data_IF_700664182108
#
_entry.id   IF_700664182108
#
_cell.length_a   1.000
_cell.length_b   1.000
_cell.length_c   1.000
_cell.angle_alpha   90.00
_cell.angle_beta   90.00
_cell.angle_gamma   90.00
#
_symmetry.space_group_name_H-M   'P 1'
#
loop_
_entity.id
_entity.type
_entity.pdbx_description
1 polymer ?
#
# COMPACT_ATOMS: atom_id res chain seq x y z
N UNK A 1 -6.77 21.43 10.05
CA UNK A 1 -7.00 20.49 10.69
C UNK A 1 -7.03 18.89 9.98
N UNK A 2 -5.98 18.00 10.36
CA UNK A 2 -6.31 16.71 9.54
C UNK A 2 -7.30 15.96 10.32
N UNK A 3 -8.74 15.64 9.54
CA UNK A 3 -9.42 14.92 10.27
C UNK A 3 -8.98 13.22 9.61
N UNK A 4 -8.70 11.87 10.53
CA UNK A 4 -8.38 11.15 9.51
C UNK A 4 -9.71 9.75 9.35
N UNK A 5 -9.94 10.23 8.02
CA UNK A 5 -11.23 9.43 7.44
C UNK A 5 -10.10 7.93 7.92
N UNK A 6 -10.37 7.24 8.73
CA UNK A 6 -9.88 6.09 9.13
C UNK A 6 -10.21 4.37 8.73
N UNK A 7 -9.49 4.07 7.86
CA UNK A 7 -10.66 2.66 6.96
C UNK A 7 -9.30 1.70 7.60
N UNK A 8 -9.48 1.03 8.90
CA UNK A 8 -8.22 0.52 9.28
C UNK A 8 -8.51 -0.93 8.34
N UNK A 9 -7.00 -1.43 7.45
CA UNK A 9 -7.10 -2.96 6.91
C UNK A 9 -6.24 -3.91 7.56
N UNK A 10 -6.71 -4.79 7.66
CA UNK A 10 -5.81 -6.01 8.11
C UNK A 10 -5.11 -6.52 6.58
N UNK A 11 -4.24 -6.42 6.54
CA UNK A 11 -3.08 -6.90 5.44
C UNK A 11 -2.59 -8.19 5.75
N UNK A 12 -2.88 -9.16 4.91
CA UNK A 12 -2.52 -10.93 5.52
C UNK A 12 -1.63 -10.99 4.10
N UNK A 13 -0.09 -11.29 4.02
CA UNK A 13 0.54 -12.01 2.86
C UNK A 13 0.28 -13.31 3.39
N UNK A 14 -0.41 -13.62 2.64
CA UNK A 14 -0.55 -15.70 2.79
C UNK A 14 0.71 -15.67 1.62
N UNK A 15 1.17 -17.88 1.86
CA UNK A 15 1.88 -17.94 1.18
C UNK A 15 2.03 -17.54 -0.39
N UNK A 16 2.70 -17.51 -1.46
CA UNK A 16 2.88 -16.85 -2.43
C UNK A 16 2.20 -16.02 -2.91
N UNK A 17 1.79 -14.96 -2.09
CA UNK A 17 0.96 -13.52 -2.48
C UNK A 17 2.37 -12.80 -2.36
N UNK A 18 2.03 -11.77 -3.71
CA UNK A 18 3.23 -10.75 -3.56
C UNK A 18 2.35 -9.31 -3.88
N UNK A 19 2.59 -8.17 -3.51
CA UNK A 19 1.81 -7.07 -4.27
C UNK A 19 2.49 -6.10 -5.43
N UNK A 20 1.62 -6.11 -6.56
CA UNK A 20 2.60 -5.82 -7.63
C UNK A 20 3.15 -4.09 -7.25
N UNK A 21 3.99 -3.50 -8.00
CA UNK A 21 4.33 -2.01 -7.75
C UNK A 21 3.43 -1.81 -8.91
N UNK A 22 3.10 -0.39 -7.74
CA UNK A 22 1.94 0.30 -8.25
C UNK A 22 2.47 1.43 -6.85
N UNK A 23 1.67 2.39 -7.54
CA UNK A 23 1.64 3.95 -6.88
C UNK A 23 -0.38 4.35 -6.42
N UNK A 24 0.04 3.99 -5.27
CA UNK A 24 -1.53 4.32 -4.45
C UNK A 24 -2.78 5.53 -5.28
N UNK A 25 -2.65 6.04 -5.26
CA UNK A 25 -2.78 7.20 -6.27
C UNK A 25 -3.94 6.71 -7.28
N UNK A 26 -3.30 5.56 -8.06
CA UNK A 26 -4.02 5.49 -9.21
C UNK A 26 -5.20 4.77 -9.14
N UNK A 27 -5.74 3.98 -7.15
CA UNK A 27 -6.45 3.69 -6.49
C UNK A 27 -7.46 4.38 -6.16
N UNK A 28 -6.63 5.60 -5.79
CA UNK A 28 -7.45 6.56 -4.69
C UNK A 28 -8.28 7.79 -5.69
N UNK A 29 -9.31 8.52 -5.48
CA UNK A 29 -9.63 9.54 -6.30
C UNK A 29 -9.36 10.88 -5.23
N UNK A 30 -9.76 11.83 -6.34
CA UNK A 30 -9.77 13.33 -5.12
C UNK A 30 -8.42 14.19 -4.17
N UNK A 31 -8.53 14.35 -3.51
CA UNK A 31 -6.62 15.26 -3.01
C UNK A 31 -5.81 14.15 -2.99
N UNK A 32 -4.63 14.69 -3.50
CA UNK A 32 -3.36 13.99 -3.39
C UNK A 32 -2.84 13.76 -2.21
N UNK A 33 -3.38 14.89 -1.22
CA UNK A 33 -2.52 14.62 -0.07
C UNK A 33 -3.12 13.73 1.11
N UNK A 34 -2.92 13.13 0.64
CA UNK A 34 -3.20 11.54 1.27
C UNK A 34 -1.88 10.87 1.51
N UNK A 35 -2.39 9.95 2.90
CA UNK A 35 -0.73 9.27 3.24
C UNK A 35 -1.44 7.73 3.93
N UNK A 36 -0.40 6.79 3.67
CA UNK A 36 -0.78 5.05 4.31
C UNK A 36 0.42 5.07 5.69
N UNK A 37 -0.20 5.01 6.41
CA UNK A 37 0.91 4.14 7.21
C UNK A 37 0.06 2.75 8.04
N UNK A 38 1.83 1.93 7.22
CA UNK A 38 1.58 0.68 7.24
C UNK A 38 2.41 -0.19 8.60
N UNK A 39 1.61 -0.51 9.43
CA UNK A 39 2.10 -1.23 11.02
C UNK A 39 2.50 -2.84 11.03
N UNK A 40 3.33 -3.21 11.20
CA UNK A 40 4.04 -4.80 11.43
C UNK A 40 3.06 -5.12 12.82
N UNK A 41 2.50 -6.40 12.76
CA UNK A 41 2.03 -7.13 13.43
C UNK A 41 3.03 -8.60 13.96
N UNK A 42 3.65 -8.70 13.29
CA UNK A 42 4.49 -9.80 13.44
C UNK A 42 6.38 -9.35 12.49
N UNK A 43 7.28 -9.91 13.44
CA UNK A 43 8.49 -9.37 12.30
C UNK A 43 8.01 -9.61 10.52
N UNK A 44 8.61 -9.42 10.28
CA UNK A 44 8.91 -9.01 8.45
C UNK A 44 10.49 -8.94 7.77
N UNK A 45 10.35 -9.76 7.10
CA UNK A 45 11.64 -10.11 6.54
C UNK A 45 11.22 -10.42 4.90
N UNK A 46 12.55 -10.52 4.48
CA UNK A 46 12.39 -10.54 3.22
C UNK A 46 12.04 -12.11 2.38
N UNK A 47 12.02 -13.13 3.24
CA UNK A 47 11.17 -14.50 2.86
C UNK A 47 9.41 -14.60 3.32
N UNK A 48 9.35 -13.45 3.68
CA UNK A 48 7.67 -13.60 4.48
C UNK A 48 6.93 -12.40 3.52
N UNK A 49 7.71 -11.09 2.66
CA UNK A 49 6.52 -10.40 2.08
C UNK A 49 7.24 -9.11 2.21
N UNK A 50 8.29 -8.76 3.09
CA UNK A 50 8.57 -7.65 2.98
C UNK A 50 8.21 -6.22 2.09
N UNK A 51 7.33 -5.62 2.85
CA UNK A 51 7.17 -4.33 1.85
C UNK A 51 8.81 -3.88 1.07
N UNK A 52 8.29 -3.32 -0.15
CA UNK A 52 9.85 -2.74 -0.91
C UNK A 52 9.22 -1.22 -1.68
N UNK A 53 10.31 -0.41 -2.00
CA UNK A 53 10.11 0.82 -2.11
C UNK A 53 11.40 1.49 -3.68
N UNK A 54 10.75 2.17 -4.11
CA UNK A 54 11.59 2.97 -5.21
C UNK A 54 11.75 4.54 -4.47
N UNK A 55 13.31 4.98 -4.10
CA UNK A 55 13.27 6.10 -3.49
C UNK A 55 12.99 7.41 -4.47
N UNK A 56 12.40 7.98 -4.07
CA UNK A 56 12.16 9.44 -5.41
C UNK A 56 11.53 9.23 -6.04
N UNK A 57 10.43 8.00 -6.36
CA UNK A 57 9.85 7.94 -7.80
C UNK A 57 8.42 8.36 -7.05
N UNK A 58 8.62 9.06 -6.49
CA UNK A 58 6.96 9.68 -5.49
C UNK A 58 6.83 11.18 -6.79
N UNK A 59 7.83 11.35 -7.36
CA UNK A 59 8.40 12.41 -8.33
C UNK A 59 8.08 12.07 -10.04
N UNK A 60 7.81 10.81 -10.00
CA UNK A 60 7.37 10.01 -10.98
C UNK A 60 5.61 9.87 -11.43
N UNK A 61 4.85 9.74 -12.47
CA UNK A 61 4.12 9.30 -12.83
C UNK A 61 4.36 7.88 -13.74
N UNK A 62 3.98 7.04 -13.76
CA UNK A 62 4.21 5.36 -14.03
C UNK A 62 3.14 4.83 -14.71
N UNK A 63 2.99 4.24 -15.90
CA UNK A 63 1.86 3.20 -16.46
C UNK A 63 1.47 2.78 -15.75
N UNK A 64 0.16 2.35 -15.35
CA UNK A 64 -0.38 1.10 -14.73
C UNK A 64 -0.96 0.47 -16.12
N UNK A 65 -0.66 -1.00 -15.97
CA UNK A 65 -1.70 -2.24 -16.36
C UNK A 65 -2.47 -2.62 -15.61
N UNK A 66 -3.64 -3.27 -16.02
CA UNK A 66 -4.36 -4.32 -15.21
C UNK A 66 -3.97 -5.57 -15.04
N UNK A 67 -3.86 -6.30 -13.81
CA UNK A 67 -3.39 -7.79 -13.63
C UNK A 67 -4.26 -8.24 -12.94
N UNK A 68 -4.88 -9.35 -13.45
CA UNK A 68 -5.88 -10.12 -12.82
C UNK A 68 -7.28 -9.74 -13.02
N UNK A 69 -8.75 -10.61 -12.60
CA UNK A 69 -9.73 -10.85 -13.18
C UNK A 69 -10.86 -10.38 -11.76
N UNK A 70 -10.35 -10.03 -10.83
CA UNK A 70 -11.46 -9.88 -9.90
C UNK A 70 -12.23 -8.81 -9.65
N UNK A 71 -12.45 -8.66 -8.54
CA UNK A 71 -13.71 -7.66 -8.87
C UNK A 71 -13.11 -5.63 -8.49
N UNK A 72 -11.76 -6.17 -7.62
CA UNK A 72 -11.10 -5.12 -7.73
C UNK A 72 -9.60 -4.90 -8.36
N UNK A 73 -9.44 -4.54 -9.30
CA UNK A 73 -8.53 -4.38 -10.13
C UNK A 73 -7.13 -4.10 -9.92
N UNK A 74 -5.99 -5.10 -9.52
CA UNK A 74 -5.01 -5.23 -9.49
C UNK A 74 -4.16 -4.60 -10.57
N UNK A 75 -3.42 -3.15 -10.00
CA UNK A 75 -2.58 -2.70 -10.64
C UNK A 75 -1.30 -2.90 -10.72
N UNK A 76 -0.58 -2.66 -12.07
CA UNK A 76 1.36 -3.09 -12.32
C UNK A 76 1.60 -1.93 -12.78
N UNK A 77 2.74 -1.15 -12.33
CA UNK A 77 3.25 -0.33 -12.86
C UNK A 77 4.29 -0.56 -14.17
N UNK A 78 4.32 0.03 -15.03
CA UNK A 78 5.39 -0.41 -15.88
C UNK A 78 6.79 0.47 -16.16
N UNK A 79 7.29 -0.19 -16.49
CA UNK A 79 8.96 0.99 -16.94
C UNK A 79 9.82 1.05 -16.15
N UNK A 80 9.63 -0.04 -14.60
CA UNK A 80 10.16 0.16 -13.46
C UNK A 80 12.15 -0.43 -13.76
N UNK A 81 12.91 1.05 -12.64
CA UNK A 81 14.08 0.44 -12.67
C UNK A 81 13.56 -0.56 -11.23
N UNK A 82 13.77 -1.86 -11.29
CA UNK A 82 13.79 -2.47 -10.11
C UNK A 82 15.47 -2.41 -8.81
N UNK A 83 16.78 -2.05 -9.46
CA UNK A 83 17.89 -1.96 -9.11
C UNK A 83 18.24 -0.80 -8.27
N UNK A 84 16.95 0.02 -7.91
CA UNK A 84 17.02 0.91 -7.06
C UNK A 84 16.45 0.68 -5.93
N UNK A 85 15.75 -0.50 -6.09
CA UNK A 85 14.91 -1.34 -4.75
C UNK A 85 15.44 -0.90 -3.40
N UNK A 86 14.60 -0.63 -2.74
CA UNK A 86 14.59 -1.15 -1.05
C UNK A 86 13.70 -1.60 -0.40
N UNK A 87 14.23 -3.02 0.09
CA UNK A 87 13.38 -4.13 0.59
C UNK A 87 13.56 -3.47 2.13
N UNK A 88 12.19 -3.07 3.12
CA UNK A 88 11.63 -3.00 4.45
C UNK A 88 11.62 -3.73 5.41
N UNK A 89 12.95 -4.32 6.04
CA UNK A 89 12.79 -5.44 7.35
C UNK A 89 12.10 -4.54 8.17
N UNK A 90 11.19 -4.95 9.15
CA UNK A 90 10.70 -4.62 10.54
C UNK A 90 10.05 -5.25 11.67
N UNK A 91 10.46 -4.51 12.60
CA UNK A 91 10.17 -5.61 14.11
C UNK A 91 8.60 -5.39 14.24
N UNK A 92 8.06 -6.28 15.05
CA UNK A 92 6.20 -6.15 15.73
C UNK A 92 6.39 -4.51 16.35
N UNK A 93 5.21 -4.27 15.54
CA UNK A 93 5.04 -2.59 16.07
C UNK A 93 6.05 -1.16 15.03
N UNK A 94 7.20 -2.24 14.49
CA UNK A 94 7.56 -0.77 13.58
C UNK A 94 6.13 -0.22 12.72
N UNK A 95 6.83 1.54 12.26
CA UNK A 95 5.40 1.53 11.23
C UNK A 95 6.49 2.27 10.22
N UNK A 96 5.50 1.84 8.97
CA UNK A 96 6.04 2.61 7.71
C UNK A 96 4.81 3.48 7.32
N UNK A 97 5.45 5.01 7.17
CA UNK A 97 4.77 5.64 5.93
C UNK A 97 5.46 6.03 4.92
N UNK A 98 3.79 6.43 4.21
CA UNK A 98 4.19 6.63 2.46
C UNK A 98 3.21 7.83 2.66
N UNK A 99 3.55 8.41 1.11
CA UNK A 99 2.67 9.10 0.70
C UNK A 99 2.00 8.32 -0.60
N UNK A 100 1.01 8.69 -1.21
CA UNK A 100 0.28 8.25 -2.51
C UNK A 100 1.32 8.22 -3.47
N UNK A 101 1.90 8.78 -3.78
CA UNK A 101 2.44 8.69 -5.36
C UNK A 101 3.71 8.16 -4.90
N UNK A 102 4.30 7.41 -3.69
CA UNK A 102 5.72 6.46 -3.97
C UNK A 102 4.97 5.24 -4.87
N UNK A 103 6.55 4.49 -5.41
CA UNK A 103 6.13 3.31 -6.12
C UNK A 103 6.24 2.48 -5.24
N UNK A 104 5.72 2.01 -4.87
CA UNK A 104 6.06 0.41 -3.81
C UNK A 104 5.36 -0.76 -4.14
N UNK A 105 5.51 -1.83 -3.12
CA UNK A 105 4.96 -3.22 -3.90
C UNK A 105 5.54 -4.38 -1.69
N UNK A 106 5.10 -5.08 -2.66
CA UNK A 106 5.71 -6.47 -1.09
C UNK A 106 6.75 -7.45 -2.09
N UNK A 107 7.62 -7.84 -1.63
CA UNK A 107 8.19 -9.74 -1.96
C UNK A 107 6.75 -10.39 -2.00
N UNK A 108 6.91 -11.62 -2.15
CA UNK A 108 6.46 -13.07 -2.51
C UNK A 108 6.76 -13.64 -1.01
N UNK A 109 5.70 -13.73 -0.23
CA UNK A 109 5.66 -14.71 0.87
C UNK A 109 6.33 -15.99 0.78
N UNK A 110 7.15 -16.53 0.95
CA UNK A 110 7.61 -18.25 0.37
C UNK A 110 8.16 -18.61 2.13
N UNK A 111 8.14 -18.05 3.23
CA UNK A 111 8.67 -18.33 4.82
C UNK A 111 7.32 -19.68 4.87
N UNK A 112 6.09 -19.97 4.68
CA UNK A 112 5.27 -20.68 4.97
C UNK A 112 4.85 -20.17 6.25
N UNK A 113 4.65 -19.11 7.02
CA UNK A 113 4.32 -18.06 7.93
C UNK A 113 3.34 -17.19 7.10
N UNK A 114 2.58 -16.86 8.04
CA UNK A 114 1.43 -15.23 7.69
C UNK A 114 2.04 -14.13 8.07
N UNK A 115 2.46 -13.07 7.37
CA UNK A 115 3.03 -12.01 7.66
C UNK A 115 1.54 -11.09 7.93
N UNK A 116 1.34 -10.29 8.91
CA UNK A 116 0.22 -9.07 9.24
C UNK A 116 0.48 -8.42 9.63
N UNK A 117 -0.11 -7.31 8.74
CA UNK A 117 0.25 -5.90 9.06
C UNK A 117 -1.19 -5.20 9.12
N UNK A 118 -1.59 -4.00 10.22
CA UNK A 118 -2.58 -3.00 9.72
C UNK A 118 -2.26 -2.23 8.84
N UNK A 119 -2.92 -1.42 8.09
CA UNK A 119 -2.66 -0.71 7.22
C UNK A 119 -3.31 0.60 7.38
N UNK A 120 -3.45 1.76 7.27
CA UNK A 120 -3.85 2.87 7.70
C UNK A 120 -3.94 4.05 6.55
N UNK A 121 -5.04 4.40 6.21
CA UNK A 121 -5.31 5.88 5.33
C UNK A 121 -6.03 6.93 5.97
N UNK A 122 -4.75 7.91 5.63
CA UNK A 122 -5.10 9.40 6.19
C UNK A 122 -5.86 10.62 4.90
N UNK A 123 -6.14 10.81 5.03
CA UNK A 123 -6.71 11.90 3.87
C UNK A 123 -7.05 13.45 4.76
N UNK A 124 -7.24 14.69 4.40
CA UNK A 124 -7.53 15.69 4.36
C UNK A 124 -8.83 16.26 4.73
N UNK A 125 -10.04 16.26 5.82
CA UNK A 125 -11.21 16.66 5.95
C UNK A 125 -12.14 17.28 4.71
N UNK A 126 -11.29 18.02 3.76
CA UNK A 126 -11.87 18.43 2.95
C UNK A 126 -11.93 17.93 1.94
N UNK A 127 -11.71 15.99 1.34
CA UNK A 127 -11.68 15.13 0.73
C UNK A 127 -12.75 14.33 1.04
N UNK A 128 -13.63 14.68 0.43
CA UNK A 128 -15.32 13.73 0.21
C UNK A 128 -15.12 12.40 -0.34
N UNK A 129 -14.36 12.61 -1.67
CA UNK A 129 -13.86 11.61 -2.52
C UNK A 129 -13.70 10.12 -1.21
N UNK A 130 -13.95 9.11 -2.10
CA UNK A 130 -14.67 7.58 -0.81
C UNK A 130 -13.50 6.69 -1.89
N UNK A 131 -12.55 6.74 -1.12
CA UNK A 131 -11.00 6.02 -1.23
C UNK A 131 -11.18 4.41 -2.57
N UNK A 132 -12.05 4.17 -2.21
CA UNK A 132 -12.14 2.33 -3.10
C UNK A 132 -13.51 2.33 -2.96
N UNK A 133 -14.41 1.70 -4.52
CA UNK A 133 -15.58 1.18 -4.42
C UNK A 133 -15.55 -0.40 -3.28
N UNK A 134 -16.38 -0.28 -2.92
CA UNK A 134 -16.77 -1.39 -1.62
C UNK A 134 -15.88 -1.16 -0.18
N UNK A 135 -15.64 -0.37 -0.08
CA UNK A 135 -15.30 -0.15 1.51
C UNK A 135 -17.21 0.59 1.76
N UNK A 136 -17.08 -0.16 2.94
CA UNK A 136 -18.55 1.18 3.40
C UNK A 136 -18.10 2.17 4.00
N UNK A 137 -18.96 3.67 3.71
CA UNK A 137 -19.31 4.68 3.59
C UNK A 137 -18.68 5.03 5.73
N UNK A 138 -17.16 5.20 6.03
CA UNK A 138 -17.15 5.74 7.17
C UNK A 138 -18.14 6.24 7.49
N UNK A 139 -18.90 6.12 8.76
CA UNK A 139 -19.93 7.16 9.03
C UNK A 139 -19.37 8.65 9.42
N UNK A 140 -19.79 9.55 8.57
CA UNK A 140 -19.70 11.23 8.67
C UNK A 140 -20.25 11.41 10.35
N UNK A 141 -19.37 11.85 11.42
CA UNK A 141 -19.92 12.63 12.91
C UNK A 141 -19.49 13.89 12.24
#
# INVERSE_FOLDING_TARGET
RVSSTFAPRLANSSISSKTFWHQDMTYWKGDPNKLSVWISLNKVNKQNGSPHYIPGSQRKSFKHIVKGKGKIPLLEAQDINESEKVIIEADIGDIIIHGPHVLHGSEENVSGEERYAIILTYQPTTDISHHRSGLPELIKR
#
